data_IF_858060543233
#
_entry.id   IF_858060543233
#
_cell.length_a   1.000
_cell.length_b   1.000
_cell.length_c   1.000
_cell.angle_alpha   90.00
_cell.angle_beta   90.00
_cell.angle_gamma   90.00
#
_symmetry.space_group_name_H-M   'P 1'
#
loop_
_entity.id
_entity.type
_entity.pdbx_description
1 polymer ?
#
# COMPACT_ATOMS: atom_id res chain seq x y z
N UNK A 1 43.14 36.93 35.86
CA UNK A 1 42.75 35.94 36.49
C UNK A 1 41.62 35.95 35.67
N UNK A 2 41.18 33.98 35.49
CA UNK A 2 40.12 34.25 34.77
C UNK A 2 38.68 34.04 35.22
N UNK A 3 36.94 34.60 34.38
CA UNK A 3 35.94 33.62 34.76
C UNK A 3 35.72 33.89 32.97
N UNK A 4 35.32 32.24 32.93
CA UNK A 4 34.76 32.55 31.94
C UNK A 4 33.11 32.23 32.22
N UNK A 5 32.07 32.98 31.43
CA UNK A 5 30.63 32.92 31.47
C UNK A 5 30.22 32.24 30.08
N UNK A 6 29.74 30.85 30.20
CA UNK A 6 29.15 29.99 28.99
C UNK A 6 27.73 30.08 29.24
N UNK A 7 27.46 30.63 27.65
CA UNK A 7 25.61 30.36 26.96
C UNK A 7 24.91 30.70 27.81
N UNK A 8 24.02 31.08 27.40
CA UNK A 8 22.34 30.49 27.06
C UNK A 8 21.67 31.41 26.43
N UNK A 9 21.37 31.41 24.95
CA UNK A 9 20.34 32.44 24.14
C UNK A 9 20.11 31.21 23.32
N UNK A 10 19.31 30.14 23.34
CA UNK A 10 18.81 29.07 22.30
C UNK A 10 17.76 28.20 23.12
N UNK A 11 16.80 29.05 24.23
CA UNK A 11 15.59 28.35 24.78
C UNK A 11 14.33 28.06 23.86
N UNK A 12 14.07 29.50 23.01
CA UNK A 12 12.66 29.74 23.01
C UNK A 12 12.23 29.42 21.39
N UNK A 13 13.39 29.24 20.44
CA UNK A 13 13.17 28.54 19.24
C UNK A 13 13.48 26.84 19.02
N UNK A 14 13.49 26.18 20.10
CA UNK A 14 13.85 24.83 20.40
C UNK A 14 12.44 24.65 20.54
N UNK A 15 11.54 25.29 21.28
CA UNK A 15 10.30 25.06 22.39
C UNK A 15 9.27 24.92 20.96
N UNK A 16 9.40 26.12 19.68
CA UNK A 16 8.55 26.31 18.72
C UNK A 16 9.13 25.27 17.10
N UNK A 17 9.88 25.20 17.54
CA UNK A 17 10.66 23.84 16.57
C UNK A 17 9.83 21.93 17.03
N UNK A 18 9.60 22.10 18.17
CA UNK A 18 9.95 20.75 19.16
C UNK A 18 7.81 21.13 18.87
N UNK A 19 7.60 21.52 18.95
CA UNK A 19 6.33 21.98 18.54
C UNK A 19 5.32 21.50 17.38
N UNK A 20 6.10 22.54 16.06
CA UNK A 20 6.19 21.94 14.74
C UNK A 20 6.13 20.59 14.80
N UNK A 21 7.61 20.18 15.09
CA UNK A 21 8.02 18.85 14.94
C UNK A 21 7.05 17.95 15.33
N UNK A 22 6.50 17.97 16.87
CA UNK A 22 4.68 17.65 17.38
C UNK A 22 4.02 17.16 16.60
N UNK A 23 3.43 19.04 16.14
CA UNK A 23 2.10 18.89 15.61
C UNK A 23 2.07 18.07 13.89
N UNK A 24 3.33 18.41 13.14
CA UNK A 24 3.52 17.54 11.93
C UNK A 24 3.76 15.86 12.16
N UNK A 25 4.56 15.38 13.26
CA UNK A 25 4.30 14.04 13.62
C UNK A 25 3.12 13.29 13.85
N UNK A 26 2.28 14.60 15.03
CA UNK A 26 0.68 13.61 14.95
C UNK A 26 -0.48 14.26 13.76
N UNK A 27 -0.25 14.84 13.02
CA UNK A 27 -0.61 15.26 11.74
C UNK A 27 -0.14 14.10 10.76
N UNK A 28 0.78 13.41 10.47
CA UNK A 28 1.52 12.27 9.86
C UNK A 28 0.60 11.19 10.60
N UNK A 29 0.77 11.08 11.84
CA UNK A 29 0.22 10.18 12.46
C UNK A 29 -1.46 9.52 12.64
N UNK A 30 -1.74 10.85 12.93
CA UNK A 30 -3.09 10.73 12.51
C UNK A 30 -3.70 10.75 10.82
N UNK A 31 -2.76 11.40 10.01
CA UNK A 31 -3.25 10.76 8.50
C UNK A 31 -2.76 9.41 8.41
N UNK A 32 -2.04 8.94 8.88
CA UNK A 32 -1.63 7.02 8.54
C UNK A 32 -2.89 6.93 9.54
N UNK A 33 -3.17 7.00 10.71
CA UNK A 33 -4.59 6.58 10.93
C UNK A 33 -5.99 6.66 9.85
N UNK A 34 -6.26 8.20 9.09
CA UNK A 34 -7.04 8.36 8.80
C UNK A 34 -7.37 8.05 7.52
N UNK A 35 -5.43 7.49 7.09
CA UNK A 35 -5.80 6.70 5.64
C UNK A 35 -6.23 5.40 5.56
N UNK A 36 -6.33 4.87 7.00
CA UNK A 36 -7.48 3.71 7.07
C UNK A 36 -9.17 3.90 6.96
N UNK A 37 -9.16 5.18 6.74
CA UNK A 37 -11.06 5.72 6.67
C UNK A 37 -10.65 6.51 5.48
N UNK A 38 -10.02 7.17 4.77
CA UNK A 38 -9.86 7.69 3.51
C UNK A 38 -9.70 7.36 2.51
N UNK A 39 -10.73 6.43 1.83
CA UNK A 39 -10.70 5.67 0.46
C UNK A 39 -12.36 5.64 0.10
N UNK A 40 -12.85 6.47 0.04
CA UNK A 40 -14.13 6.19 -0.84
C UNK A 40 -13.77 6.46 -2.43
N UNK A 41 -12.24 6.30 -2.78
CA UNK A 41 -12.12 6.06 -4.13
C UNK A 41 -12.10 4.52 -4.07
N UNK A 42 -13.00 4.44 -5.32
CA UNK A 42 -12.78 2.58 -5.50
C UNK A 42 -11.93 2.49 -6.69
N UNK A 43 -10.96 1.40 -6.44
CA UNK A 43 -9.95 1.62 -7.18
C UNK A 43 -10.32 0.91 -8.21
N UNK A 44 -9.91 0.46 -9.54
CA UNK A 44 -9.93 -0.85 -10.49
C UNK A 44 -8.23 -1.99 -10.50
N UNK A 45 -8.71 -2.88 -10.04
CA UNK A 45 -7.01 -3.91 -9.89
C UNK A 45 -6.98 -4.83 -11.02
N UNK A 46 -6.34 -4.89 -11.61
CA UNK A 46 -6.20 -6.04 -12.86
C UNK A 46 -4.98 -6.72 -12.22
N UNK A 47 -4.50 -7.92 -12.36
CA UNK A 47 -4.08 -9.24 -11.37
C UNK A 47 -4.26 -10.32 -12.70
N UNK A 48 -2.66 -10.50 -12.96
CA UNK A 48 -2.21 -11.64 -13.97
C UNK A 48 -2.13 -12.63 -12.91
N UNK A 49 -2.45 -13.88 -13.77
CA UNK A 49 -1.99 -15.00 -12.67
C UNK A 49 -1.61 -16.11 -13.85
N UNK A 50 -0.36 -16.93 -13.01
CA UNK A 50 0.52 -17.58 -13.93
C UNK A 50 0.66 -19.34 -13.63
N UNK A 51 0.07 -19.57 -12.65
CA UNK A 51 -0.07 -20.97 -12.16
C UNK A 51 -1.88 -21.30 -12.23
N UNK A 52 -1.89 -22.46 -13.53
CA UNK A 52 -3.20 -23.37 -13.23
C UNK A 52 -4.08 -23.59 -12.68
N UNK A 53 -3.30 -24.49 -11.34
CA UNK A 53 -3.68 -24.68 -9.67
C UNK A 53 -4.17 -22.96 -9.40
N UNK A 54 -3.83 -22.46 -9.17
CA UNK A 54 -3.86 -20.91 -8.46
C UNK A 54 -5.48 -20.38 -9.05
N UNK A 55 -4.83 -20.42 -10.41
CA UNK A 55 -6.23 -19.93 -11.21
C UNK A 55 -7.20 -20.62 -10.95
N UNK A 56 -7.35 -22.40 -11.21
CA UNK A 56 -8.66 -22.85 -10.46
C UNK A 56 -9.44 -22.49 -9.34
N UNK A 57 -8.36 -22.43 -8.29
CA UNK A 57 -8.79 -22.31 -6.70
C UNK A 57 -9.13 -20.66 -6.59
N UNK A 58 -8.68 -19.55 -7.45
CA UNK A 58 -9.56 -18.27 -7.60
C UNK A 58 -11.09 -18.64 -8.31
N UNK A 59 -11.07 -18.82 -9.46
CA UNK A 59 -12.34 -19.34 -9.91
C UNK A 59 -13.17 -19.61 -9.22
N UNK A 60 -12.79 -20.79 -8.67
CA UNK A 60 -13.86 -21.91 -7.48
C UNK A 60 -14.64 -20.92 -6.60
N UNK A 61 -14.01 -19.74 -6.23
CA UNK A 61 -14.78 -18.53 -4.89
C UNK A 61 -14.66 -17.90 -5.74
N UNK A 62 -15.85 -17.11 -5.10
CA UNK A 62 -16.05 -15.31 -5.50
C UNK A 62 -15.49 -14.49 -3.82
N UNK A 63 -14.13 -13.67 -4.44
CA UNK A 63 -13.80 -12.86 -3.45
C UNK A 63 -13.91 -12.00 -3.58
N UNK A 64 -14.20 -11.23 -4.45
CA UNK A 64 -15.14 -10.16 -4.83
C UNK A 64 -16.38 -10.30 -5.47
N UNK A 65 -17.62 -9.46 -4.95
CA UNK A 65 -18.98 -8.90 -5.65
C UNK A 65 -18.78 -8.49 -7.00
N UNK A 66 -17.62 -7.53 -7.19
CA UNK A 66 -17.11 -7.04 -8.34
C UNK A 66 -15.84 -7.43 -8.99
N UNK A 67 -15.22 -8.80 -8.84
CA UNK A 67 -14.36 -9.33 -9.75
C UNK A 67 -15.17 -10.09 -10.87
N UNK A 68 -13.94 -10.05 -11.97
CA UNK A 68 -14.37 -10.26 -13.30
C UNK A 68 -13.12 -11.27 -13.37
N UNK A 69 -13.25 -12.69 -14.22
CA UNK A 69 -12.27 -13.26 -14.37
C UNK A 69 -12.44 -13.62 -15.63
N UNK A 70 -11.42 -13.47 -16.33
CA UNK A 70 -10.92 -13.74 -17.75
C UNK A 70 -10.19 -14.80 -18.23
N UNK A 71 -9.94 -15.77 -19.03
CA UNK A 71 -9.29 -16.66 -18.99
C UNK A 71 -8.14 -15.83 -20.41
N UNK A 72 -7.05 -15.89 -20.48
CA UNK A 72 -6.40 -15.12 -20.59
C UNK A 72 -4.43 -16.18 -21.05
N UNK A 73 -4.18 -17.03 -22.14
CA UNK A 73 -3.24 -17.09 -22.39
C UNK A 73 -2.29 -16.38 -23.50
N UNK A 74 -1.46 -15.83 -22.41
CA UNK A 74 -0.15 -14.58 -23.21
C UNK A 74 0.72 -14.31 -22.03
N UNK A 75 1.83 -14.18 -22.67
CA UNK A 75 2.99 -14.28 -21.90
C UNK A 75 3.23 -15.08 -20.55
N UNK A 76 2.81 -16.51 -20.69
CA UNK A 76 3.35 -17.52 -20.17
C UNK A 76 1.91 -17.45 -18.62
N UNK A 77 1.32 -16.20 -18.78
CA UNK A 77 -0.24 -16.18 -18.12
C UNK A 77 -1.43 -17.07 -18.36
N UNK A 78 -2.20 -17.78 -17.41
CA UNK A 78 -2.87 -18.71 -17.68
C UNK A 78 -4.38 -18.13 -17.45
N UNK A 79 -4.54 -17.04 -17.13
CA UNK A 79 -5.67 -15.76 -16.67
C UNK A 79 -5.41 -14.63 -16.16
N UNK A 80 -6.58 -13.39 -16.18
CA UNK A 80 -6.68 -12.49 -15.63
C UNK A 80 -8.07 -12.71 -15.08
N UNK A 81 -7.83 -11.70 -13.46
CA UNK A 81 -8.69 -11.22 -12.76
C UNK A 81 -8.37 -10.04 -12.42
N UNK A 82 -9.83 -9.21 -12.96
CA UNK A 82 -10.08 -7.85 -12.74
C UNK A 82 -10.91 -7.50 -11.49
N UNK A 83 -10.39 -6.76 -10.11
CA UNK A 83 -11.69 -6.57 -9.26
C UNK A 83 -12.00 -4.84 -9.48
N UNK A 84 -13.10 -4.49 -10.08
CA UNK A 84 -13.60 -3.12 -9.67
C UNK A 84 -14.20 -2.78 -8.06
N UNK A 85 -14.32 -1.75 -8.31
CA UNK A 85 -14.58 -0.80 -6.86
C UNK A 85 -14.13 -1.31 -5.48
N UNK A 86 -12.94 -1.45 -5.66
CA UNK A 86 -11.66 -1.93 -4.39
C UNK A 86 -11.68 -1.13 -3.66
N UNK A 87 -12.39 -0.96 -2.53
CA UNK A 87 -12.11 0.31 -1.28
C UNK A 87 -10.98 0.44 -0.37
N UNK A 88 -10.35 -0.58 -0.36
CA UNK A 88 -9.21 -1.55 0.68
C UNK A 88 -7.83 -2.07 -0.30
N UNK A 89 -6.91 -0.90 -0.75
CA UNK A 89 -5.53 -1.49 -0.96
C UNK A 89 -5.20 -2.31 -0.12
N UNK A 90 -5.23 -2.13 1.28
CA UNK A 90 -4.46 -3.05 1.95
C UNK A 90 -5.00 -4.20 2.08
N UNK A 91 -6.09 -4.64 1.86
CA UNK A 91 -7.05 -6.19 1.85
C UNK A 91 -6.62 -6.57 0.52
N UNK A 92 -6.72 -5.34 -0.60
CA UNK A 92 -5.82 -6.32 -1.97
C UNK A 92 -4.55 -6.35 -1.78
N UNK A 93 -3.58 -5.50 -1.07
CA UNK A 93 -2.45 -6.45 -1.21
C UNK A 93 -2.16 -7.45 -0.77
N UNK A 94 -2.38 -7.43 0.55
CA UNK A 94 -2.66 -8.92 1.43
C UNK A 94 -3.29 -9.85 0.42
N UNK A 95 -4.05 -9.92 -0.18
CA UNK A 95 -4.70 -10.96 -1.14
C UNK A 95 -3.64 -11.42 -2.70
N UNK A 96 -3.31 -10.42 -3.08
CA UNK A 96 -2.12 -10.35 -3.92
C UNK A 96 -0.30 -10.76 -3.35
N UNK A 97 0.02 -10.70 -1.91
CA UNK A 97 0.80 -11.06 -1.44
C UNK A 97 0.47 -12.93 -0.80
N UNK A 98 -0.81 -12.82 -0.59
CA UNK A 98 -0.83 -14.22 0.19
C UNK A 98 -0.52 -15.40 -1.36
N UNK A 99 -1.03 -15.34 -2.56
CA UNK A 99 -0.61 -16.07 -3.66
C UNK A 99 0.78 -15.66 -3.84
N UNK A 100 1.60 -14.81 -3.45
CA UNK A 100 2.99 -14.52 -3.85
C UNK A 100 3.69 -14.88 -5.51
N UNK A 101 4.31 -15.07 -5.57
CA UNK A 101 4.87 -15.12 -7.16
C UNK A 101 3.68 -15.75 -8.32
N UNK A 102 2.50 -16.81 -8.01
CA UNK A 102 1.81 -17.00 -8.45
C UNK A 102 0.64 -15.96 -9.00
N UNK A 103 0.81 -14.81 -8.85
CA UNK A 103 -0.05 -13.84 -9.74
C UNK A 103 0.71 -12.20 -9.37
N UNK A 104 0.68 -12.02 -10.30
CA UNK A 104 1.35 -10.26 -10.45
C UNK A 104 -0.08 -9.03 -10.20
N UNK A 105 0.49 -8.10 -9.92
CA UNK A 105 -0.30 -6.93 -9.94
C UNK A 105 -0.04 -6.15 -11.57
N UNK A 106 -1.07 -6.07 -12.15
CA UNK A 106 -0.84 -5.33 -13.28
C UNK A 106 -1.11 -3.80 -13.06
N UNK A 107 -2.06 -3.51 -13.35
CA UNK A 107 -2.65 -2.35 -12.52
C UNK A 107 -3.86 -1.97 -11.01
N UNK A 108 -3.53 -0.92 -10.59
CA UNK A 108 -2.67 -0.29 -10.86
C UNK A 108 -1.06 0.02 -10.54
N UNK A 109 -0.38 0.76 -11.51
CA UNK A 109 1.14 0.95 -11.38
C UNK A 109 1.78 1.19 -10.37
N UNK A 110 1.20 2.37 -9.87
CA UNK A 110 1.44 2.83 -8.14
C UNK A 110 1.84 2.25 -7.37
N UNK A 111 0.30 0.94 -7.17
CA UNK A 111 0.24 -0.07 -6.10
C UNK A 111 0.96 -1.06 -6.73
N UNK A 112 1.58 -1.28 -7.63
CA UNK A 112 2.42 -2.62 -8.10
C UNK A 112 3.98 -1.91 -7.72
N UNK A 113 4.19 -0.86 -7.63
CA UNK A 113 5.50 -0.51 -7.47
C UNK A 113 5.48 -0.45 -5.83
N UNK A 114 4.44 0.05 -4.83
CA UNK A 114 4.52 0.15 -3.66
C UNK A 114 4.84 -1.60 -3.38
N UNK A 115 4.28 -2.78 -3.82
CA UNK A 115 4.90 -4.23 -2.76
C UNK A 115 6.02 -4.35 -3.59
N UNK A 116 6.43 -3.89 -4.69
CA UNK A 116 7.89 -4.46 -4.84
C UNK A 116 9.38 -3.69 -4.11
N UNK A 117 8.41 -1.98 -3.58
CA UNK A 117 9.57 -1.60 -2.31
C UNK A 117 9.62 -2.40 -1.06
N UNK A 118 8.24 -3.28 -0.48
CA UNK A 118 8.19 -3.48 0.34
C UNK A 118 8.94 -4.84 0.28
N UNK A 119 9.24 -5.79 -0.73
CA UNK A 119 9.46 -7.21 -0.79
C UNK A 119 10.95 -7.25 -0.42
N UNK A 120 11.74 -5.85 -1.03
CA UNK A 120 13.32 -5.64 -1.33
C UNK A 120 13.47 -5.53 0.34
N UNK A 121 12.69 -5.11 1.11
CA UNK A 121 13.41 -4.49 2.56
C UNK A 121 13.28 -5.90 3.02
#
# INVERSE_FOLDING_TARGET
MPMRTVHSSSRVGMKEEVWIYKKNHAQQYINQMLEAEHGKSKDDYVIRIYDKEVFKRIREKQWHPEQKIIPFEGEGAVGEIQFSKVSSWLEMKKWVLGWGSAVELIQPVEKRRELCEEIKT
#
